data_IF_162948770479
#
_entry.id   IF_162948770479
#
_cell.length_a   1.000
_cell.length_b   1.000
_cell.length_c   1.000
_cell.angle_alpha   90.00
_cell.angle_beta   90.00
_cell.angle_gamma   90.00
#
_symmetry.space_group_name_H-M   'P 1'
#
loop_
_entity.id
_entity.type
_entity.pdbx_description
1 polymer ?
#
# COMPACT_ATOMS: atom_id res chain seq x y z
N UNK A 1 13.30 -24.78 -31.27
CA UNK A 1 12.76 -24.91 -30.05
C UNK A 1 10.75 -26.14 -30.90
N UNK A 2 11.12 -27.29 -30.80
CA UNK A 2 9.79 -28.16 -30.82
C UNK A 2 8.86 -27.76 -29.68
N UNK A 3 8.10 -26.75 -29.98
CA UNK A 3 7.16 -26.59 -29.04
C UNK A 3 5.74 -27.63 -29.30
N UNK A 4 5.33 -28.57 -28.39
CA UNK A 4 4.03 -29.41 -28.87
C UNK A 4 2.71 -29.03 -29.05
N UNK A 5 1.90 -29.68 -29.81
CA UNK A 5 0.62 -28.72 -29.79
C UNK A 5 -0.46 -28.84 -28.74
N UNK A 6 -0.73 -27.53 -28.29
CA UNK A 6 -0.93 -26.89 -27.09
C UNK A 6 -2.99 -27.28 -27.06
N UNK A 7 -2.80 -28.43 -27.07
CA UNK A 7 -4.16 -29.08 -26.81
C UNK A 7 -5.20 -28.41 -25.45
N UNK A 8 -5.93 -28.35 -26.16
CA UNK A 8 -7.16 -27.77 -24.99
C UNK A 8 -6.94 -28.48 -23.70
N UNK A 9 -7.02 -28.48 -22.24
CA UNK A 9 -7.06 -28.82 -21.15
C UNK A 9 -7.97 -29.44 -21.00
N UNK A 10 -8.48 -30.84 -20.45
CA UNK A 10 -9.71 -31.54 -19.94
C UNK A 10 -10.11 -29.90 -18.84
N UNK A 11 -11.37 -30.13 -18.71
CA UNK A 11 -12.05 -28.96 -17.96
C UNK A 11 -12.04 -29.73 -16.35
N UNK A 12 -12.30 -30.72 -16.16
CA UNK A 12 -12.21 -31.60 -14.98
C UNK A 12 -10.57 -31.58 -14.41
N UNK A 13 -9.37 -31.30 -15.39
CA UNK A 13 -8.01 -31.46 -14.69
C UNK A 13 -7.64 -30.06 -14.60
N UNK A 14 -8.28 -29.53 -14.86
CA UNK A 14 -8.07 -28.02 -15.09
C UNK A 14 -8.78 -27.13 -13.53
N UNK A 15 -9.50 -27.32 -13.34
CA UNK A 15 -10.71 -27.33 -12.29
C UNK A 15 -10.50 -28.10 -10.64
N UNK A 16 -9.35 -29.01 -10.94
CA UNK A 16 -8.62 -30.12 -9.97
C UNK A 16 -7.33 -29.28 -9.86
N UNK A 17 -6.67 -28.75 -10.69
CA UNK A 17 -5.37 -28.06 -10.66
C UNK A 17 -5.67 -26.56 -9.94
N UNK A 18 -6.71 -25.71 -10.22
CA UNK A 18 -7.18 -24.65 -9.56
C UNK A 18 -7.24 -24.70 -8.56
N UNK A 19 -8.12 -25.60 -8.23
CA UNK A 19 -8.63 -25.63 -6.57
C UNK A 19 -7.49 -26.12 -5.10
N UNK A 20 -6.11 -26.90 -5.98
CA UNK A 20 -5.29 -27.47 -5.16
C UNK A 20 -4.87 -25.77 -4.86
N UNK A 21 -4.14 -25.20 -6.17
CA UNK A 21 -3.39 -23.83 -5.83
C UNK A 21 -4.47 -22.54 -5.07
N UNK A 22 -5.53 -22.69 -5.35
CA UNK A 22 -6.46 -21.96 -4.69
C UNK A 22 -6.13 -22.29 -2.75
N UNK A 23 -6.41 -23.44 -2.55
CA UNK A 23 -6.04 -24.38 -1.12
C UNK A 23 -5.15 -23.74 -0.61
N UNK A 24 -3.91 -24.18 -1.36
CA UNK A 24 -2.68 -23.84 -0.73
C UNK A 24 -2.47 -22.47 -0.58
N UNK A 25 -2.47 -21.40 -1.42
CA UNK A 25 -2.46 -20.02 -1.22
C UNK A 25 -3.36 -19.67 -0.05
N UNK A 26 -4.54 -20.28 -0.13
CA UNK A 26 -5.39 -19.86 1.28
C UNK A 26 -4.77 -20.12 2.85
N UNK A 27 -3.99 -21.44 3.00
CA UNK A 27 -3.27 -22.20 3.51
C UNK A 27 -1.89 -21.49 4.03
N UNK A 28 -1.45 -20.38 3.25
CA UNK A 28 -0.13 -20.02 3.30
C UNK A 28 -0.52 -18.41 3.63
N UNK A 29 -1.43 -17.73 2.88
CA UNK A 29 -2.03 -16.61 3.03
C UNK A 29 -2.58 -15.98 4.18
N UNK A 30 -3.37 -16.69 4.64
CA UNK A 30 -4.15 -16.44 5.76
C UNK A 30 -3.54 -16.27 7.04
N UNK A 31 -2.64 -17.15 7.72
CA UNK A 31 -1.94 -17.16 8.95
C UNK A 31 -1.14 -15.84 8.60
N UNK A 32 -0.41 -15.63 7.33
CA UNK A 32 0.53 -14.67 7.28
C UNK A 32 -0.21 -13.00 7.62
N UNK A 33 -1.34 -12.80 7.24
CA UNK A 33 -2.53 -11.82 6.92
C UNK A 33 -3.01 -11.57 8.51
N UNK A 34 -3.58 -12.51 9.22
CA UNK A 34 -3.88 -12.96 10.41
C UNK A 34 -2.45 -11.99 11.34
N UNK A 35 -1.19 -12.75 11.21
CA UNK A 35 -0.67 -12.32 12.07
C UNK A 35 0.17 -10.89 11.78
N UNK A 36 -0.17 -10.29 10.22
CA UNK A 36 0.56 -8.82 10.31
C UNK A 36 -0.49 -8.17 10.60
N UNK A 37 -1.88 -8.37 10.21
CA UNK A 37 -2.98 -7.58 11.02
C UNK A 37 -2.81 -7.38 12.91
N UNK A 38 -2.30 -8.13 13.36
CA UNK A 38 -2.41 -8.35 14.86
C UNK A 38 -1.08 -7.33 15.12
N UNK A 39 0.27 -7.73 14.62
CA UNK A 39 1.39 -7.46 14.93
C UNK A 39 1.08 -5.33 14.37
N UNK A 40 -0.01 -4.83 13.84
CA UNK A 40 0.25 -3.63 13.14
C UNK A 40 -0.81 -3.07 14.25
N UNK A 41 -1.70 -4.09 14.71
CA UNK A 41 -3.14 -3.18 15.33
C UNK A 41 -2.22 -3.12 17.52
N UNK A 42 -1.16 -3.88 17.38
CA UNK A 42 -0.09 -3.45 18.67
C UNK A 42 0.66 -2.37 18.62
N UNK A 43 0.97 -2.12 17.23
CA UNK A 43 2.07 -0.71 17.02
C UNK A 43 1.07 0.26 17.09
N UNK A 44 -0.06 0.25 16.74
CA UNK A 44 -1.08 1.36 16.71
C UNK A 44 -1.47 1.60 17.87
N UNK A 45 -1.90 0.54 18.24
CA UNK A 45 -2.44 0.85 19.88
C UNK A 45 -0.58 1.77 20.70
N UNK A 46 0.29 1.32 20.61
CA UNK A 46 1.46 1.75 21.15
C UNK A 46 1.42 3.28 21.23
N UNK A 47 0.79 4.04 19.86
CA UNK A 47 0.67 4.91 19.55
C UNK A 47 2.17 5.38 18.30
N UNK A 48 2.71 4.38 18.08
CA UNK A 48 4.03 4.61 17.55
C UNK A 48 3.56 5.06 15.73
N UNK A 49 2.38 4.85 15.25
CA UNK A 49 2.08 5.27 14.41
C UNK A 49 1.82 6.82 14.20
N UNK A 50 0.98 7.46 14.98
CA UNK A 50 0.49 8.88 15.45
C UNK A 50 1.67 9.41 15.40
N UNK A 51 3.02 8.37 16.37
CA UNK A 51 4.31 9.76 16.31
C UNK A 51 5.33 9.91 14.96
N UNK A 52 4.73 9.12 14.12
CA UNK A 52 5.52 8.65 12.89
C UNK A 52 4.47 9.89 12.21
N UNK A 53 3.60 9.93 12.00
CA UNK A 53 2.68 10.93 11.63
C UNK A 53 3.20 12.13 11.58
N UNK A 54 2.85 12.26 12.89
CA UNK A 54 3.50 14.10 13.36
C UNK A 54 5.00 14.05 13.06
N UNK A 55 5.96 13.35 13.37
CA UNK A 55 7.15 13.55 12.66
C UNK A 55 7.25 14.25 11.05
N UNK A 56 6.34 13.52 10.11
CA UNK A 56 6.29 13.28 8.93
C UNK A 56 5.03 14.59 8.43
N UNK A 57 4.33 15.01 9.30
CA UNK A 57 3.88 15.70 9.06
C UNK A 57 4.11 17.34 8.55
N UNK A 58 5.29 18.41 8.97
CA UNK A 58 5.55 19.09 8.25
C UNK A 58 6.27 18.78 6.63
N UNK A 59 6.88 17.79 6.66
CA UNK A 59 7.36 17.38 5.31
C UNK A 59 5.94 17.13 4.17
N UNK A 60 4.45 16.64 5.06
CA UNK A 60 3.36 16.69 4.00
C UNK A 60 2.84 17.81 3.64
N UNK A 61 3.20 18.95 4.46
CA UNK A 61 2.79 20.34 4.25
C UNK A 61 3.46 20.85 3.01
N UNK A 62 5.23 20.53 3.24
CA UNK A 62 5.79 21.13 2.43
C UNK A 62 6.31 21.04 1.03
N UNK A 63 5.92 19.56 1.10
CA UNK A 63 6.62 19.27 -0.57
C UNK A 63 4.80 18.93 -1.25
N UNK A 64 3.73 18.77 -0.59
CA UNK A 64 2.62 17.66 -1.01
C UNK A 64 1.45 18.96 -0.71
N UNK A 65 1.63 19.90 0.04
CA UNK A 65 0.69 21.23 0.34
C UNK A 65 -0.58 20.76 1.05
N UNK A 66 -0.90 19.54 1.47
CA UNK A 66 -1.49 19.24 2.40
C UNK A 66 -1.56 19.48 4.00
N UNK A 67 -3.03 19.70 4.59
CA UNK A 67 -3.25 20.11 5.95
C UNK A 67 -2.20 19.05 6.82
N UNK A 68 -1.85 19.31 7.84
CA UNK A 68 -1.31 18.51 8.69
C UNK A 68 -1.92 17.42 9.92
N UNK A 69 -3.57 17.29 9.67
CA UNK A 69 -4.46 16.90 9.82
C UNK A 69 -4.32 15.14 8.92
N UNK A 70 -3.60 15.32 7.57
CA UNK A 70 -3.80 14.40 6.93
C UNK A 70 -2.32 13.68 6.74
N UNK A 71 -1.76 14.07 7.34
CA UNK A 71 -0.30 12.78 7.48
C UNK A 71 -0.43 11.90 8.38
N UNK A 72 -1.41 12.16 9.34
CA UNK A 72 -1.71 10.66 10.05
C UNK A 72 -2.07 9.43 9.23
N UNK A 73 -3.29 9.90 8.38
CA UNK A 73 -4.17 9.23 7.36
C UNK A 73 -3.52 8.17 6.79
N UNK A 74 -2.46 9.62 5.88
CA UNK A 74 -1.56 9.02 5.07
C UNK A 74 -0.63 7.47 5.36
N UNK A 75 0.16 7.65 6.58
CA UNK A 75 1.19 7.00 7.02
C UNK A 75 0.44 6.02 7.76
N UNK A 76 -0.90 6.09 8.06
CA UNK A 76 -2.03 4.81 8.80
C UNK A 76 -2.30 4.14 7.20
N UNK A 77 -2.37 4.62 5.87
CA UNK A 77 -3.04 4.03 4.79
C UNK A 77 -1.28 3.11 3.81
N UNK A 78 -0.23 3.66 4.58
CA UNK A 78 0.40 2.36 4.14
C UNK A 78 0.97 1.09 4.80
N UNK A 79 0.16 1.08 5.89
CA UNK A 79 -0.79 -0.23 6.59
C UNK A 79 -2.39 -0.71 6.28
N UNK A 80 -3.08 0.07 6.25
CA UNK A 80 -4.01 -0.33 5.24
C UNK A 80 -4.75 0.74 5.11
N UNK A 81 -4.71 1.02 3.50
CA UNK A 81 -5.36 2.19 2.86
C UNK A 81 -6.93 1.96 3.14
N UNK A 82 -7.74 1.15 3.13
CA UNK A 82 -8.80 1.08 3.27
C UNK A 82 -9.70 2.34 4.82
N UNK A 83 -8.50 2.26 5.59
CA UNK A 83 -8.93 2.99 7.25
C UNK A 83 -8.60 4.63 6.55
N UNK A 84 -7.61 4.47 5.82
CA UNK A 84 -7.01 5.75 5.48
C UNK A 84 -8.08 6.83 4.23
N UNK A 85 -8.74 6.32 3.69
CA UNK A 85 -9.90 6.62 3.09
C UNK A 85 -10.79 6.73 3.83
N UNK A 86 -11.35 6.50 4.92
CA UNK A 86 -12.30 6.29 5.87
C UNK A 86 -12.10 7.87 7.12
N UNK A 87 -10.63 8.04 7.46
CA UNK A 87 -9.56 9.08 7.86
C UNK A 87 -9.80 10.64 7.15
N UNK A 88 -10.04 10.35 5.87
CA UNK A 88 -9.72 11.23 5.14
C UNK A 88 -10.88 12.02 4.77
N UNK A 89 -12.23 11.51 4.51
CA UNK A 89 -13.84 11.32 4.63
C UNK A 89 -13.93 12.62 5.48
N UNK A 90 -13.58 12.78 6.69
CA UNK A 90 -14.66 14.04 7.67
C UNK A 90 -13.66 15.22 7.43
N UNK A 91 -12.25 15.01 6.99
CA UNK A 91 -11.22 16.08 6.65
C UNK A 91 -11.97 17.54 5.84
N UNK A 92 -12.53 17.08 5.55
CA UNK A 92 -13.35 18.20 4.15
C UNK A 92 -12.73 19.17 3.19
N UNK A 93 -11.57 17.91 3.04
CA UNK A 93 -9.78 18.89 1.81
C UNK A 93 -11.07 19.59 0.99
N UNK A 94 -10.44 20.40 0.03
CA UNK A 94 -10.28 20.80 -1.24
C UNK A 94 -10.22 19.96 -2.12
N UNK A 95 -10.88 19.82 -3.37
CA UNK A 95 -11.22 18.99 -4.31
C UNK A 95 -9.58 18.57 -4.53
N UNK A 96 -8.27 19.66 -5.13
CA UNK A 96 -7.37 19.84 -5.51
C UNK A 96 -6.25 18.59 -4.13
N UNK A 97 -6.56 18.99 -3.49
CA UNK A 97 -6.09 18.05 -2.37
C UNK A 97 -6.23 16.78 -1.85
N UNK A 98 -7.79 16.70 -2.18
CA UNK A 98 -7.86 15.20 -1.94
C UNK A 98 -7.57 14.53 -3.03
N UNK A 99 -7.27 14.85 -4.51
CA UNK A 99 -6.78 14.23 -5.57
C UNK A 99 -5.44 14.03 -5.34
N UNK A 100 -4.40 14.41 -4.84
CA UNK A 100 -2.96 14.97 -4.29
C UNK A 100 -3.09 13.60 -3.15
N UNK A 101 -3.93 13.68 -2.48
CA UNK A 101 -3.95 12.56 -1.73
C UNK A 101 -4.23 11.30 -1.73
N UNK A 102 -5.51 10.73 -2.74
CA UNK A 102 -5.70 9.80 -3.07
C UNK A 102 -4.69 9.20 -3.97
N UNK A 103 -4.66 9.97 -4.99
CA UNK A 103 -3.34 9.73 -5.70
C UNK A 103 -1.85 8.78 -4.84
N UNK A 104 -1.42 10.21 -4.33
CA UNK A 104 -0.10 9.41 -3.23
C UNK A 104 -0.50 8.57 -2.63
N UNK A 105 -1.64 8.10 -2.08
CA UNK A 105 -2.04 6.47 -1.37
C UNK A 105 -2.57 5.08 -2.20
N UNK A 106 -2.44 5.84 -3.42
CA UNK A 106 -2.40 4.64 -4.55
C UNK A 106 -1.40 4.16 -4.79
N UNK A 107 -0.60 5.32 -5.31
CA UNK A 107 1.00 4.93 -5.79
C UNK A 107 2.01 4.23 -4.53
N UNK A 108 1.68 4.87 -3.23
CA UNK A 108 2.30 4.47 -2.08
C UNK A 108 2.17 2.61 -1.74
N UNK A 109 1.90 2.24 -2.68
CA UNK A 109 1.64 0.49 -2.02
C UNK A 109 1.94 -0.38 -1.79
N UNK A 110 2.50 -0.51 -0.02
CA UNK A 110 3.19 -2.19 0.46
C UNK A 110 2.55 -2.17 1.58
N UNK A 111 0.69 -2.33 1.60
CA UNK A 111 0.34 -3.16 2.92
C UNK A 111 1.15 -4.26 3.43
N UNK A 112 1.07 -4.02 5.01
CA UNK A 112 1.54 -5.29 5.94
C UNK A 112 2.00 -6.62 4.82
N UNK A 113 0.38 -7.04 4.50
CA UNK A 113 0.02 -8.15 3.92
C UNK A 113 1.52 -8.23 2.83
N UNK A 114 1.51 -7.68 1.74
CA UNK A 114 2.09 -7.54 0.78
C UNK A 114 3.81 -7.58 1.09
N UNK A 115 4.04 -6.18 2.28
CA UNK A 115 5.69 -6.22 3.06
C UNK A 115 6.16 -7.83 3.53
N UNK A 116 5.16 -8.37 4.28
CA UNK A 116 5.20 -9.74 4.56
C UNK A 116 5.71 -10.76 3.48
N UNK A 117 4.99 -10.79 2.78
CA UNK A 117 5.10 -11.24 1.25
C UNK A 117 6.52 -11.26 1.19
N UNK A 118 6.68 -9.77 0.53
CA UNK A 118 7.88 -9.05 0.13
C UNK A 118 9.24 -9.14 0.63
N UNK A 119 8.88 -9.67 1.91
CA UNK A 119 9.90 -9.91 2.96
C UNK A 119 10.38 -11.34 2.62
N UNK A 120 9.46 -12.44 2.95
CA UNK A 120 9.79 -13.74 2.24
C UNK A 120 10.57 -14.08 1.27
N UNK A 121 9.66 -13.31 0.42
CA UNK A 121 10.24 -13.83 -1.21
C UNK A 121 11.65 -12.92 -1.92
N UNK A 122 11.76 -11.43 -1.28
CA UNK A 122 12.70 -10.80 -2.10
C UNK A 122 13.78 -10.54 -0.89
N UNK A 123 13.67 -11.03 0.23
CA UNK A 123 14.65 -10.79 1.01
C UNK A 123 14.58 -9.12 1.08
N UNK A 124 14.87 -8.81 2.71
CA UNK A 124 15.21 -7.54 3.49
C UNK A 124 15.76 -6.37 2.02
N UNK A 125 16.67 -6.90 1.36
CA UNK A 125 17.43 -5.42 1.13
C UNK A 125 16.77 -5.27 -0.75
N UNK A 126 16.02 -6.22 -0.87
CA UNK A 126 15.38 -5.87 -2.23
C UNK A 126 13.99 -5.58 -1.99
N UNK A 127 13.49 -5.44 -0.40
CA UNK A 127 12.47 -5.36 -0.23
C UNK A 127 12.48 -3.42 0.00
N UNK A 128 13.55 -3.35 1.00
CA UNK A 128 14.00 -1.95 1.30
C UNK A 128 13.80 -1.02 -0.23
N UNK A 129 14.36 -1.55 -1.38
CA UNK A 129 15.39 -0.90 -2.66
C UNK A 129 13.61 -0.69 -3.50
N UNK A 130 12.60 -1.81 -3.58
CA UNK A 130 11.63 -1.75 -4.19
C UNK A 130 10.50 -0.87 -3.27
N UNK A 131 10.54 -0.82 -1.84
CA UNK A 131 9.52 0.59 -1.30
C UNK A 131 10.36 1.90 -1.17
N UNK A 132 11.37 1.83 -1.37
CA UNK A 132 12.16 3.19 -1.90
C UNK A 132 11.91 3.88 -3.00
N UNK A 133 11.79 2.93 -4.10
CA UNK A 133 11.32 3.76 -5.09
C UNK A 133 9.90 3.52 -5.18
N UNK A 134 9.12 2.92 -4.93
CA UNK A 134 7.44 2.97 -4.71
C UNK A 134 7.51 4.28 -4.21
N UNK A 135 8.20 5.02 -2.59
CA UNK A 135 7.85 6.17 -2.14
C UNK A 135 8.64 7.20 -2.62
N UNK A 136 9.64 7.33 -3.23
CA UNK A 136 9.98 8.50 -4.08
C UNK A 136 9.23 8.44 -5.37
N UNK A 137 9.06 7.25 -6.44
CA UNK A 137 7.67 7.92 -7.39
C UNK A 137 6.49 8.59 -6.67
N UNK A 138 5.96 8.07 -5.81
CA UNK A 138 4.50 8.44 -5.88
C UNK A 138 4.84 9.93 -5.12
N UNK A 139 6.20 10.24 -3.97
CA UNK A 139 6.23 11.39 -3.46
C UNK A 139 6.72 12.45 -4.62
N UNK A 140 7.03 12.10 -5.74
CA UNK A 140 7.49 13.15 -6.99
C UNK A 140 6.45 13.81 -7.68
N UNK A 141 5.68 12.03 -8.12
CA UNK A 141 4.53 12.33 -8.39
C UNK A 141 3.33 13.47 -7.77
N UNK A 142 3.23 13.22 -6.77
CA UNK A 142 2.35 13.95 -5.47
C UNK A 142 2.66 15.41 -5.66
N UNK A 143 4.35 15.71 -5.41
CA UNK A 143 4.74 16.98 -5.66
C UNK A 143 4.61 17.79 -6.92
N UNK A 144 4.74 16.81 -8.00
CA UNK A 144 4.14 17.58 -9.03
C UNK A 144 3.06 18.15 -9.18
N UNK A 145 2.15 17.21 -8.60
CA UNK A 145 0.64 17.46 -8.85
C UNK A 145 0.17 18.68 -8.32
N UNK A 146 0.96 18.82 -6.83
CA UNK A 146 0.63 19.84 -6.27
C UNK A 146 0.99 20.90 -6.90
N UNK A 147 2.42 21.34 -7.17
CA UNK A 147 2.40 22.45 -8.00
C UNK A 147 2.04 22.97 -9.17
N UNK A 148 1.22 21.59 -10.49
CA UNK A 148 0.38 22.14 -11.11
C UNK A 148 -0.28 22.65 -11.11
N UNK A 149 -1.00 22.09 -9.68
CA UNK A 149 -2.67 22.60 -9.19
C UNK A 149 -2.18 23.86 -8.49
N UNK A 150 -1.61 24.41 -7.54
CA UNK A 150 -1.14 25.63 -7.24
C UNK A 150 -0.60 26.86 -8.75
N UNK A 151 -0.43 26.31 -9.62
CA UNK A 151 -0.43 26.68 -10.86
C UNK A 151 -1.54 27.42 -11.40
N UNK A 152 -2.31 26.44 -11.59
CA UNK A 152 -3.46 26.68 -12.13
C UNK A 152 -4.96 27.65 -11.42
#
# INVERSE_FOLDING_TARGET
MEIPPYRLPSPKAWMSKLWFRIKDFFLEATPLVLGGILLVNILDTVGLLEWIGDALAPFFQTVLGLPPATAVPVVMGLFRKDIAMGLLIPLELTAQQMLVAVIVLSMTFPCIATFVVMWKELGVRRMLQSSAIMLSAALITGAALNLILNAL
#
